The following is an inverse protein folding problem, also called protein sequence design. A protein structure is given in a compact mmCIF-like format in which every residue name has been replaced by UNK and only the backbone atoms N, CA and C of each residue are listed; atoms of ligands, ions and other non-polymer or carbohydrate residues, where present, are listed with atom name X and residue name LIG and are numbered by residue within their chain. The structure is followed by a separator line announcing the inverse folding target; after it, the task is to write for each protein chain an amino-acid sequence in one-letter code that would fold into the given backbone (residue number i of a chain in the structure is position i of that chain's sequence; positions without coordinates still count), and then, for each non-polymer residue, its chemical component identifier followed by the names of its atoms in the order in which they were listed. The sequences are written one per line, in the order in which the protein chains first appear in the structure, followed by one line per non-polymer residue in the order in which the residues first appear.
data_IF_216133669008
#
_entry.id   IF_216133669008
#
_cell.length_a   1.000
_cell.length_b   1.000
_cell.length_c   1.000
_cell.angle_alpha   90.00
_cell.angle_beta   90.00
_cell.angle_gamma   90.00
#
_symmetry.space_group_name_H-M   'P 1'
#
loop_
_entity.id
_entity.type
_entity.pdbx_description
1 polymer ?
#
# COMPACT_ATOMS: atom_id res chain seq x y z
N UNK A 1 2.75 -9.43 24.47
CA UNK A 1 3.18 -8.74 23.47
C UNK A 1 4.78 -8.72 23.90
N UNK A 2 5.02 -8.98 22.83
CA UNK A 2 6.70 -9.24 22.55
C UNK A 2 7.26 -8.10 23.45
N UNK A 3 7.64 -6.91 23.21
CA UNK A 3 8.05 -5.75 23.93
C UNK A 3 8.15 -5.21 25.24
N UNK A 4 7.00 -5.72 25.65
CA UNK A 4 6.16 -5.80 26.94
C UNK A 4 7.07 -5.04 28.22
N UNK A 5 8.42 -5.68 27.94
CA UNK A 5 9.31 -5.18 29.40
C UNK A 5 10.24 -3.87 28.82
N UNK A 6 9.98 -3.64 27.85
CA UNK A 6 11.03 -2.34 27.40
C UNK A 6 10.01 -1.15 26.22
N UNK A 7 8.42 -1.46 26.93
CA UNK A 7 7.41 -1.02 26.35
C UNK A 7 7.70 0.56 27.52
N UNK A 8 7.87 2.04 26.79
CA UNK A 8 8.03 2.91 27.21
C UNK A 8 6.45 3.44 28.15
N UNK A 9 5.42 3.21 27.28
CA UNK A 9 4.14 3.69 27.54
C UNK A 9 3.81 2.75 28.38
N UNK A 10 3.28 1.50 28.63
CA UNK A 10 3.47 0.33 29.39
C UNK A 10 3.58 0.42 30.32
N UNK A 11 5.10 0.82 30.38
CA UNK A 11 5.84 0.80 31.63
C UNK A 11 5.39 2.13 32.93
N UNK A 12 5.07 2.75 31.67
CA UNK A 12 4.63 4.70 32.22
C UNK A 12 3.17 4.21 32.46
N UNK A 13 2.69 3.27 33.10
CA UNK A 13 0.87 2.62 33.44
C UNK A 13 -0.40 2.71 32.64
N UNK A 14 0.43 2.89 31.32
CA UNK A 14 -1.20 3.39 30.03
C UNK A 14 -1.26 4.72 30.15
N UNK A 15 -0.65 5.94 30.31
CA UNK A 15 -1.10 7.13 30.42
C UNK A 15 -2.67 7.46 29.55
N UNK A 16 -3.16 8.14 29.86
CA UNK A 16 -4.20 8.46 28.44
C UNK A 16 -4.11 9.59 27.65
N UNK A 17 -4.46 9.67 26.30
CA UNK A 17 -3.72 10.91 25.61
C UNK A 17 -4.39 12.39 25.69
N UNK A 18 -3.77 13.23 26.11
CA UNK A 18 -4.01 14.64 27.00
C UNK A 18 -4.10 15.46 26.00
N UNK A 19 -3.54 15.50 24.42
CA UNK A 19 -3.51 16.02 23.63
C UNK A 19 -4.60 16.21 22.46
N UNK A 20 -4.97 17.16 21.51
CA UNK A 20 -5.81 17.29 21.07
C UNK A 20 -5.91 16.20 20.10
N UNK A 21 -7.48 16.20 19.61
CA UNK A 21 -7.11 14.41 18.85
C UNK A 21 -6.92 14.41 17.22
N UNK A 22 -6.51 13.89 17.05
CA UNK A 22 -5.71 13.76 16.02
C UNK A 22 -6.32 13.91 14.67
N UNK A 23 -5.79 14.93 13.96
CA UNK A 23 -6.47 14.90 12.12
C UNK A 23 -5.96 13.46 11.68
N UNK A 24 -7.12 12.48 11.50
CA UNK A 24 -7.05 11.37 9.86
C UNK A 24 -6.91 11.74 9.34
N UNK A 25 -5.90 11.03 8.09
CA UNK A 25 -5.99 11.17 6.86
C UNK A 25 -7.35 10.57 6.51
N UNK A 26 -8.05 11.30 5.47
CA UNK A 26 -8.83 10.57 4.93
C UNK A 26 -8.33 9.32 4.25
N UNK A 27 -9.15 8.27 3.75
CA UNK A 27 -8.65 7.14 2.48
C UNK A 27 -8.37 6.83 1.13
N UNK A 28 -10.27 8.09 1.21
CA UNK A 28 -10.29 8.19 -0.46
C UNK A 28 -9.33 9.45 -0.83
N UNK A 29 -8.66 9.23 -2.36
CA UNK A 29 -7.60 9.97 -2.92
C UNK A 29 -5.87 10.02 -2.47
N UNK A 30 -5.97 8.72 -1.13
CA UNK A 30 -4.83 8.96 -0.85
C UNK A 30 -3.96 7.53 -1.53
N UNK A 31 -2.66 7.27 -2.08
CA UNK A 31 -1.59 6.80 -2.68
C UNK A 31 -1.87 4.75 -1.63
N UNK A 32 -2.47 4.92 -0.50
CA UNK A 32 -2.68 3.79 0.31
C UNK A 32 -4.02 3.62 -0.73
N UNK A 33 -5.01 3.92 -1.34
CA UNK A 33 -5.78 3.88 -1.57
C UNK A 33 -5.77 2.94 -2.85
N UNK A 34 -4.51 3.93 -3.91
CA UNK A 34 -4.70 3.65 -5.78
C UNK A 34 -3.92 2.05 -5.19
N UNK A 35 -2.52 2.45 -4.23
CA UNK A 35 -2.09 0.84 -4.04
C UNK A 35 -2.93 -0.42 -3.79
N UNK A 36 -3.92 0.10 -2.34
CA UNK A 36 -4.76 -1.21 -2.75
C UNK A 36 -5.05 -1.53 -3.86
N UNK A 37 -6.02 -0.78 -4.44
CA UNK A 37 -6.88 -0.46 -6.20
C UNK A 37 -5.99 -1.41 -7.16
N UNK A 38 -4.65 -1.41 -7.11
CA UNK A 38 -3.87 -1.71 -8.46
C UNK A 38 -3.62 -3.66 -7.74
N UNK A 39 -3.20 -3.81 -6.76
CA UNK A 39 -3.11 -4.73 -5.92
C UNK A 39 -4.28 -5.97 -6.13
N UNK A 40 -5.31 -4.95 -5.94
CA UNK A 40 -6.98 -5.85 -6.45
C UNK A 40 -6.85 -6.50 -7.64
N UNK A 41 -6.98 -5.27 -8.48
CA UNK A 41 -6.41 -5.95 -9.86
C UNK A 41 -5.14 -7.32 -10.35
N UNK A 42 -4.30 -7.02 -9.69
CA UNK A 42 -3.43 -7.95 -9.67
C UNK A 42 -3.97 -9.69 -8.69
N UNK A 43 -4.32 -9.43 -7.91
CA UNK A 43 -4.92 -10.42 -7.08
C UNK A 43 -6.13 -11.24 -7.86
N UNK A 44 -6.85 -10.43 -8.45
CA UNK A 44 -8.16 -11.19 -9.39
C UNK A 44 -7.57 -11.97 -10.42
N UNK A 45 -6.09 -11.40 -11.46
CA UNK A 45 -5.85 -11.96 -12.66
C UNK A 45 -5.27 -13.51 -12.10
N UNK A 46 -5.25 -13.85 -13.15
CA UNK A 46 -4.95 -15.71 -12.99
C UNK A 46 -3.29 -15.30 -14.04
N UNK A 47 -3.11 -14.19 -14.90
CA UNK A 47 -1.92 -14.26 -15.56
C UNK A 47 -1.26 -12.94 -15.67
N UNK A 48 -0.17 -12.63 -15.70
CA UNK A 48 0.56 -11.43 -15.53
C UNK A 48 -0.52 -10.18 -16.55
N UNK A 49 -0.79 -8.77 -15.55
CA UNK A 49 -1.46 -7.84 -16.48
C UNK A 49 -0.53 -7.19 -16.71
N UNK A 50 -1.32 -6.54 -17.57
CA UNK A 50 -0.84 -5.42 -19.04
C UNK A 50 -0.65 -4.27 -18.12
N UNK A 51 -0.15 -3.42 -18.42
CA UNK A 51 0.19 -1.70 -17.96
C UNK A 51 -1.11 -1.00 -18.26
N UNK A 52 -1.81 -1.25 -19.16
CA UNK A 52 -3.01 -0.73 -19.50
C UNK A 52 -4.53 -1.28 -18.44
N UNK A 53 -4.37 -2.41 -18.51
CA UNK A 53 -5.14 -2.72 -16.79
C UNK A 53 -5.11 -2.51 -15.70
N UNK A 54 -3.82 -1.76 -15.39
CA UNK A 54 -3.56 -1.38 -14.35
C UNK A 54 -4.08 0.35 -14.77
N UNK A 55 -3.51 0.64 -15.74
CA UNK A 55 -3.98 2.24 -15.81
C UNK A 55 -5.17 2.66 -15.94
N UNK A 56 -6.15 1.68 -16.09
CA UNK A 56 -7.73 1.77 -15.98
C UNK A 56 -7.93 1.70 -14.68
N UNK A 57 -7.46 1.78 -13.17
CA UNK A 57 -7.97 1.70 -11.91
C UNK A 57 -8.13 3.18 -10.98
N UNK A 58 -7.26 4.17 -12.03
CA UNK A 58 -7.11 5.37 -11.41
C UNK A 58 -6.78 6.20 -12.18
N UNK A 59 -7.45 7.42 -12.20
CA UNK A 59 -8.00 8.47 -13.10
C UNK A 59 -6.36 9.17 -13.61
N UNK A 60 -5.80 9.29 -11.96
CA UNK A 60 -4.99 10.56 -11.97
C UNK A 60 -3.47 9.35 -12.42
N UNK A 61 -2.31 9.54 -13.77
CA UNK A 61 -1.93 8.84 -13.82
C UNK A 61 -0.58 9.22 -13.28
N UNK A 62 -0.32 10.66 -12.69
CA UNK A 62 1.07 10.73 -11.87
C UNK A 62 1.11 9.77 -10.35
N UNK A 63 -0.27 9.90 -9.67
CA UNK A 63 -0.20 9.45 -8.89
C UNK A 63 -0.17 7.80 -8.40
N UNK A 64 -0.96 7.29 -10.13
CA UNK A 64 -0.76 5.86 -10.53
C UNK A 64 0.09 5.14 -10.30
N UNK A 65 1.03 5.97 -11.35
CA UNK A 65 2.67 5.44 -11.79
C UNK A 65 3.57 5.44 -10.46
N UNK A 66 3.58 6.89 -9.47
CA UNK A 66 4.18 6.01 -8.08
C UNK A 66 3.16 5.37 -7.12
N UNK A 67 2.37 4.79 -7.23
CA UNK A 67 2.09 3.88 -6.42
C UNK A 67 2.37 2.58 -6.59
N UNK A 68 2.21 2.37 -8.45
CA UNK A 68 2.71 1.24 -8.68
C UNK A 68 4.42 0.79 -8.58
N UNK A 69 5.12 1.82 -9.00
CA UNK A 69 7.01 1.64 -8.38
C UNK A 69 6.94 1.84 -6.95
N UNK A 70 6.57 2.51 -6.11
CA UNK A 70 6.76 2.35 -4.44
C UNK A 70 5.70 0.43 -4.05
N UNK A 71 4.98 0.04 -5.04
CA UNK A 71 4.79 -1.35 -4.95
C UNK A 71 6.02 -2.34 -5.37
N UNK A 72 6.64 -1.72 -6.19
CA UNK A 72 7.34 -2.73 -7.21
C UNK A 72 9.07 -2.57 -6.38
N UNK A 73 9.12 -1.17 -5.41
CA UNK A 73 10.38 -1.31 -5.05
C UNK A 73 10.29 -1.70 -3.50
N UNK A 74 8.79 -2.04 -2.64
CA UNK A 74 8.71 -2.23 -1.52
C UNK A 74 8.71 -4.48 -2.04
N UNK A 75 8.69 -4.52 -3.66
CA UNK A 75 9.02 -5.89 -3.52
C UNK A 75 7.38 -6.66 -3.85
N UNK A 76 5.96 -5.86 -3.97
CA UNK A 76 4.91 -6.22 -3.55
C UNK A 76 4.52 -6.86 -5.28
N UNK A 77 5.14 -5.99 -6.00
CA UNK A 77 4.76 -6.39 -7.66
C UNK A 77 6.17 -6.42 -8.61
N UNK A 78 5.78 -7.54 -9.17
CA UNK A 78 7.39 -7.41 -10.00
C UNK A 78 6.99 -7.07 -11.65
N UNK A 79 7.11 -6.68 -11.93
CA UNK A 79 8.07 -5.86 -13.35
C UNK A 79 7.99 -7.42 -14.51
N UNK A 80 7.72 -7.54 -15.76
CA UNK A 80 8.23 -8.48 -16.48
C UNK A 80 8.67 -7.72 -17.96
N UNK A 81 9.15 -8.20 -18.70
CA UNK A 81 10.22 -7.80 -19.43
C UNK A 81 9.11 -7.14 -20.65
N UNK A 82 7.90 -7.83 -20.77
CA UNK A 82 6.79 -7.01 -21.91
C UNK A 82 5.74 -6.11 -21.32
N UNK A 83 6.12 -5.67 -20.64
CA UNK A 83 5.43 -4.72 -19.91
C UNK A 83 4.21 -4.96 -19.57
N UNK A 84 4.13 -6.07 -18.79
CA UNK A 84 3.19 -6.90 -17.39
C UNK A 84 3.76 -6.59 -16.46
N UNK A 85 2.45 -7.01 -15.16
CA UNK A 85 3.08 -6.60 -13.94
C UNK A 85 2.51 -8.09 -13.20
N UNK A 86 3.11 -8.64 -12.23
CA UNK A 86 2.31 -10.03 -11.24
C UNK A 86 2.55 -10.01 -10.15
N UNK A 87 2.12 -10.53 -9.08
CA UNK A 87 2.73 -10.46 -8.01
C UNK A 87 3.82 -11.47 -7.50
N UNK A 88 4.27 -11.30 -6.35
CA UNK A 88 5.26 -11.98 -6.11
C UNK A 88 5.21 -13.83 -6.30
N UNK A 89 6.27 -14.69 -7.08
CA UNK A 89 6.06 -15.90 -6.86
C UNK A 89 6.68 -16.40 -5.83
N UNK A 90 6.18 -16.46 -4.53
CA UNK A 90 6.77 -16.98 -3.35
C UNK A 90 6.42 -18.18 -3.19
#
# INVERSE_FOLDING_TARGET
CPIASRCAWRLAGKPAHEGPPRKGQTYAGTDRQVRGRLLAVLRDAVNPVPQAALDAVWEEPVQRARALDGLVADGLVEPLADGRYRLPLT
#
